data_IF_304482996767
#
_entry.id   IF_304482996767
#
_cell.length_a   1.000
_cell.length_b   1.000
_cell.length_c   1.000
_cell.angle_alpha   90.00
_cell.angle_beta   90.00
_cell.angle_gamma   90.00
#
_symmetry.space_group_name_H-M   'P 1'
#
loop_
_entity.id
_entity.type
_entity.pdbx_description
1 polymer ?
#
# COMPACT_ATOMS: atom_id res chain seq x y z
N UNK A 1 -22.07 -4.62 -8.99
CA UNK A 1 -22.68 -5.53 -10.15
C UNK A 1 -22.39 -6.41 -10.33
N UNK A 2 -23.04 -7.35 -10.71
CA UNK A 2 -22.31 -9.09 -11.29
C UNK A 2 -22.45 -8.91 -12.82
N UNK A 3 -21.36 -9.52 -13.33
CA UNK A 3 -20.50 -9.42 -14.65
C UNK A 3 -20.01 -10.57 -14.41
N UNK A 4 -21.44 -11.91 -14.87
CA UNK A 4 -20.07 -13.24 -15.26
C UNK A 4 -20.10 -13.88 -13.38
N UNK A 5 -19.04 -14.50 -13.61
CA UNK A 5 -18.45 -14.85 -12.04
C UNK A 5 -17.61 -13.76 -11.15
N UNK A 6 -18.03 -12.33 -11.49
CA UNK A 6 -17.30 -11.03 -10.71
C UNK A 6 -18.30 -10.39 -9.96
N UNK A 7 -17.91 -10.35 -9.25
CA UNK A 7 -18.60 -8.95 -8.16
C UNK A 7 -17.60 -8.19 -8.38
N UNK A 8 -18.35 -6.97 -8.26
CA UNK A 8 -17.47 -5.08 -8.57
C UNK A 8 -18.32 -4.61 -7.31
N UNK A 9 -17.68 -3.97 -6.39
CA UNK A 9 -18.22 -3.29 -5.43
C UNK A 9 -17.10 -1.48 -5.34
N UNK A 10 -18.19 -0.48 -5.74
CA UNK A 10 -17.73 0.38 -6.02
C UNK A 10 -17.81 1.04 -4.20
N UNK A 11 -16.69 1.91 -3.82
CA UNK A 11 -16.95 2.69 -3.05
C UNK A 11 -16.89 4.54 -3.16
N UNK A 12 -17.38 5.40 -2.51
CA UNK A 12 -16.88 6.65 -2.79
C UNK A 12 -16.53 7.24 -1.20
N UNK A 13 -15.63 8.15 -0.61
CA UNK A 13 -15.85 8.62 0.29
C UNK A 13 -16.17 10.28 0.23
N UNK A 14 -17.18 10.72 0.68
CA UNK A 14 -17.58 12.58 0.69
C UNK A 14 -16.78 13.13 1.77
N UNK A 15 -16.71 14.39 1.67
CA UNK A 15 -16.74 15.73 2.69
C UNK A 15 -17.83 15.53 3.19
N UNK A 16 -18.18 16.92 4.42
CA UNK A 16 -19.25 17.70 4.78
C UNK A 16 -19.70 17.82 4.10
N UNK A 17 -19.47 18.56 3.01
CA UNK A 17 -20.39 18.86 1.76
C UNK A 17 -20.99 18.21 0.95
N UNK A 18 -20.50 17.23 1.35
CA UNK A 18 -21.20 16.16 0.37
C UNK A 18 -20.31 15.84 -1.43
N UNK A 19 -18.93 16.75 -1.33
CA UNK A 19 -18.28 16.52 -2.52
C UNK A 19 -17.43 15.30 -2.61
N UNK A 20 -17.46 14.44 -3.83
CA UNK A 20 -16.39 13.52 -3.74
C UNK A 20 -15.16 13.60 -3.68
N UNK A 21 -14.24 12.86 -2.42
CA UNK A 21 -13.10 13.30 -1.79
C UNK A 21 -12.14 12.18 -2.80
N UNK A 22 -12.70 10.87 -2.54
CA UNK A 22 -12.03 9.59 -3.36
C UNK A 22 -12.77 8.39 -3.67
N UNK A 23 -12.45 8.04 -4.53
CA UNK A 23 -13.55 6.12 -5.13
C UNK A 23 -12.58 5.27 -4.73
N UNK A 24 -12.94 4.40 -4.42
CA UNK A 24 -12.74 2.76 -4.81
C UNK A 24 -13.38 1.88 -5.83
N UNK A 25 -12.86 1.19 -6.03
CA UNK A 25 -13.44 -0.40 -7.34
C UNK A 25 -12.85 -1.02 -7.05
N UNK A 26 -13.89 -1.94 -6.34
CA UNK A 26 -13.19 -3.61 -5.81
C UNK A 26 -13.75 -4.77 -6.50
N UNK A 27 -12.35 -5.65 -7.72
CA UNK A 27 -13.42 -7.37 -8.27
C UNK A 27 -13.14 -8.31 -7.52
N UNK A 28 -13.82 -8.91 -7.14
CA UNK A 28 -14.06 -10.02 -6.86
C UNK A 28 -14.61 -11.05 -7.60
N UNK A 29 -13.47 -11.65 -8.11
CA UNK A 29 -13.58 -12.93 -8.95
C UNK A 29 -13.72 -14.06 -8.40
N UNK A 30 -14.70 -15.58 -8.77
CA UNK A 30 -14.19 -16.73 -8.72
C UNK A 30 -13.75 -17.67 -9.17
N UNK A 31 -13.11 -17.07 -10.71
CA UNK A 31 -12.08 -16.96 -11.73
C UNK A 31 -11.17 -18.01 -11.64
N UNK A 32 -10.31 -18.94 -11.51
CA UNK A 32 -9.06 -19.47 -11.20
C UNK A 32 -7.95 -17.98 -11.18
N UNK A 33 -7.34 -17.80 -9.74
CA UNK A 33 -6.70 -16.61 -9.53
C UNK A 33 -5.26 -16.86 -10.56
N UNK A 34 -4.96 -16.23 -10.78
CA UNK A 34 -3.05 -15.89 -11.76
C UNK A 34 -2.57 -16.17 -10.74
N UNK A 35 -0.87 -16.89 -10.96
CA UNK A 35 0.45 -16.95 -9.95
C UNK A 35 0.49 -15.77 -9.09
N UNK A 36 0.38 -15.38 -8.15
CA UNK A 36 1.13 -14.06 -7.43
C UNK A 36 2.84 -13.96 -7.66
N UNK A 37 2.92 -12.62 -7.68
CA UNK A 37 4.19 -12.57 -8.10
C UNK A 37 5.53 -13.03 -7.38
N UNK A 38 6.05 -13.59 -7.71
CA UNK A 38 7.38 -14.13 -6.92
C UNK A 38 8.17 -13.51 -6.28
N UNK A 39 7.99 -13.63 -5.18
CA UNK A 39 8.73 -12.53 -3.47
C UNK A 39 10.20 -12.37 -3.85
N UNK A 40 11.19 -13.19 -4.54
CA UNK A 40 12.56 -13.39 -5.05
C UNK A 40 12.57 -12.80 -6.00
N UNK A 41 11.59 -11.94 -6.57
CA UNK A 41 12.32 -10.88 -7.56
C UNK A 41 12.24 -9.94 -7.27
N UNK A 42 11.80 -9.47 -5.61
CA UNK A 42 11.48 -7.93 -5.34
C UNK A 42 12.82 -7.93 -3.68
N UNK A 43 13.68 -7.39 -4.26
CA UNK A 43 14.75 -7.08 -3.23
C UNK A 43 14.33 -6.59 -2.06
N UNK A 44 14.97 -6.91 -1.03
CA UNK A 44 14.97 -6.14 0.56
C UNK A 44 15.93 -5.16 0.43
N UNK A 45 16.02 -4.22 1.49
CA UNK A 45 16.98 -3.45 1.69
C UNK A 45 16.56 -3.01 2.82
N UNK A 46 17.85 -2.15 3.81
CA UNK A 46 17.53 -1.96 5.13
C UNK A 46 17.01 -0.26 5.05
N UNK A 47 16.36 0.11 5.67
CA UNK A 47 15.36 1.38 5.72
C UNK A 47 16.66 2.45 6.22
N UNK A 48 16.91 3.99 5.72
CA UNK A 48 18.27 4.73 5.90
C UNK A 48 17.96 5.18 7.49
N UNK A 49 18.99 4.82 8.05
CA UNK A 49 19.36 5.74 9.55
C UNK A 49 18.33 7.16 8.98
N UNK A 50 18.86 8.13 8.27
CA UNK A 50 18.30 9.22 8.26
C UNK A 50 17.94 9.21 6.63
N UNK A 51 16.56 9.94 6.80
CA UNK A 51 15.98 10.01 5.46
C UNK A 51 16.25 11.36 4.74
N UNK A 52 17.05 11.23 3.67
CA UNK A 52 17.22 12.70 2.61
C UNK A 52 15.80 12.88 2.29
N UNK A 53 16.03 14.75 1.87
CA UNK A 53 15.34 15.18 1.16
C UNK A 53 15.35 14.86 -0.09
N UNK A 54 13.65 14.38 -0.74
CA UNK A 54 13.15 13.70 -1.82
C UNK A 54 13.52 14.82 -2.97
N UNK A 55 13.75 14.34 -4.05
CA UNK A 55 14.47 14.68 -5.30
C UNK A 55 14.50 13.88 -6.08
N UNK A 56 14.18 14.30 -7.52
CA UNK A 56 14.09 13.57 -9.11
C UNK A 56 15.85 12.57 -8.64
N UNK A 57 16.46 13.28 -8.81
CA UNK A 57 17.75 12.52 -8.91
C UNK A 57 18.29 11.68 -7.85
N UNK A 58 18.04 11.59 -6.64
CA UNK A 58 17.63 11.41 -5.79
C UNK A 58 17.04 9.92 -6.11
N UNK A 59 15.58 9.67 -6.11
CA UNK A 59 14.52 8.80 -6.68
C UNK A 59 14.88 7.93 -7.89
N UNK A 60 15.55 8.53 -9.06
CA UNK A 60 16.77 8.05 -10.32
C UNK A 60 17.33 7.25 -9.77
N UNK A 61 18.08 7.45 -9.09
CA UNK A 61 19.39 6.60 -7.99
C UNK A 61 19.04 5.19 -7.03
N UNK A 62 17.80 5.43 -6.83
CA UNK A 62 17.07 4.83 -5.41
C UNK A 62 16.13 3.80 -6.46
N UNK A 63 17.17 2.31 -6.93
CA UNK A 63 15.89 1.08 -7.81
C UNK A 63 15.29 0.86 -6.62
N UNK A 64 15.52 0.30 -5.40
CA UNK A 64 15.12 -0.12 -4.51
C UNK A 64 15.28 0.40 -3.67
N UNK A 65 13.51 0.48 -2.73
CA UNK A 65 13.81 1.13 -1.50
C UNK A 65 14.24 0.37 -0.40
N UNK A 66 14.24 0.88 0.75
CA UNK A 66 14.16 0.37 2.13
C UNK A 66 12.86 -0.16 2.16
N UNK A 67 12.61 -1.64 2.74
CA UNK A 67 11.81 -2.79 3.61
C UNK A 67 11.23 -1.79 4.55
N UNK A 68 10.08 -1.41 4.61
CA UNK A 68 9.67 -1.65 6.14
C UNK A 68 8.61 -2.43 6.73
N UNK A 69 8.94 -3.08 7.69
CA UNK A 69 8.33 -4.73 8.54
C UNK A 69 7.49 -4.08 9.55
N UNK A 70 6.48 -4.97 9.88
CA UNK A 70 5.61 -4.78 10.85
C UNK A 70 5.23 -5.68 11.73
N UNK A 71 5.68 -6.40 12.51
CA UNK A 71 5.05 -7.42 13.82
C UNK A 71 3.62 -7.28 14.09
N UNK A 72 2.75 -7.43 13.18
CA UNK A 72 1.58 -7.65 13.24
C UNK A 72 1.15 -8.34 14.60
N UNK A 73 0.94 -7.41 15.92
CA UNK A 73 0.60 -7.71 17.02
C UNK A 73 -0.71 -7.37 17.31
N UNK A 74 -1.65 -8.20 18.39
CA UNK A 74 -3.14 -8.00 18.89
C UNK A 74 -3.13 -6.77 18.54
N UNK A 75 -2.21 -6.40 20.16
CA UNK A 75 -2.00 -4.71 19.92
C UNK A 75 -2.25 -3.66 18.94
N UNK A 76 -1.68 -4.34 17.96
CA UNK A 76 -1.44 -3.03 16.93
C UNK A 76 -2.90 -3.71 15.80
N UNK A 77 -3.22 -4.28 15.75
CA UNK A 77 -3.94 -4.70 14.91
C UNK A 77 -5.37 -3.85 15.81
N UNK A 78 -5.77 -4.23 17.00
CA UNK A 78 -6.77 -3.48 18.14
C UNK A 78 -6.86 -1.89 17.94
N UNK A 79 -5.63 -1.56 17.82
CA UNK A 79 -5.26 0.02 18.07
C UNK A 79 -5.40 0.79 16.33
N UNK A 80 -5.18 -0.17 15.24
CA UNK A 80 -5.38 0.21 13.97
C UNK A 80 -7.22 0.22 13.60
N UNK A 81 -7.79 -0.49 14.24
CA UNK A 81 -9.30 -1.13 14.03
C UNK A 81 -10.04 0.07 14.94
N UNK A 82 -9.49 0.75 15.83
CA UNK A 82 -10.29 1.66 16.68
C UNK A 82 -9.67 3.05 16.00
N UNK A 83 -8.57 3.10 15.79
CA UNK A 83 -8.51 4.20 14.95
C UNK A 83 -9.48 4.65 14.11
N UNK A 84 -9.82 3.53 13.23
CA UNK A 84 -10.36 3.85 11.89
C UNK A 84 -12.41 3.74 11.76
N UNK A 85 -12.14 3.39 13.46
CA UNK A 85 -13.66 3.08 14.24
C UNK A 85 -14.43 1.67 13.16
N UNK A 86 -13.33 0.14 13.27
CA UNK A 86 -13.79 -0.22 12.39
C UNK A 86 -14.43 -1.59 13.38
N UNK A 87 -15.73 -2.41 13.28
CA UNK A 87 -16.45 -2.74 13.58
C UNK A 87 -16.59 -3.97 13.39
N UNK A 88 -16.60 -4.46 12.21
CA UNK A 88 -16.55 -5.92 11.64
C UNK A 88 -16.15 -6.83 12.39
N UNK A 89 -17.55 -8.03 12.96
CA UNK A 89 -16.73 -9.21 13.45
C UNK A 89 -15.78 -9.84 12.94
N UNK A 90 -15.36 -10.15 11.78
CA UNK A 90 -14.51 -10.67 10.86
C UNK A 90 -13.07 -10.27 11.88
N UNK A 91 -13.12 -9.03 12.10
CA UNK A 91 -11.25 -8.67 12.47
C UNK A 91 -11.35 -8.42 13.98
N UNK A 92 -12.49 -9.52 15.24
CA UNK A 92 -12.58 -9.51 16.24
C UNK A 92 -12.97 -11.31 16.74
N UNK A 93 -12.29 -11.79 15.81
CA UNK A 93 -12.21 -13.43 15.79
C UNK A 93 -11.09 -14.05 16.60
N UNK A 94 -11.20 -15.20 17.36
CA UNK A 94 -9.67 -15.68 17.62
C UNK A 94 -8.67 -15.61 16.97
N UNK A 95 -8.56 -15.80 15.35
CA UNK A 95 -7.53 -15.96 14.57
C UNK A 95 -8.19 -14.66 13.46
N UNK A 96 -7.71 -13.71 13.99
CA UNK A 96 -8.15 -12.45 12.94
C UNK A 96 -7.20 -11.90 11.76
N UNK A 97 -8.01 -11.91 10.36
CA UNK A 97 -7.27 -11.33 9.44
C UNK A 97 -6.77 -9.96 9.61
N UNK A 98 -5.29 -9.65 9.13
CA UNK A 98 -5.14 -8.19 8.90
C UNK A 98 -5.96 -7.59 8.34
N UNK A 99 -6.62 -6.05 8.77
CA UNK A 99 -7.23 -5.17 8.34
C UNK A 99 -6.35 -4.74 6.97
N UNK A 100 -6.51 -4.70 5.66
CA UNK A 100 -6.30 -4.48 4.61
C UNK A 100 -5.84 -3.07 4.63
N UNK A 101 -6.83 -2.32 5.18
CA UNK A 101 -5.60 -0.41 5.01
C UNK A 101 -4.39 -0.71 5.82
N UNK A 102 -3.66 -1.52 6.49
CA UNK A 102 -2.72 -1.65 7.06
C UNK A 102 -1.78 -2.05 5.82
N UNK A 103 -2.12 -3.00 4.91
CA UNK A 103 -1.47 -2.86 3.90
C UNK A 103 -0.84 -1.43 2.78
N UNK A 104 -1.90 -0.60 2.72
CA UNK A 104 -1.73 0.74 2.35
C UNK A 104 -0.96 1.65 2.95
N UNK A 105 -0.89 1.58 4.28
CA UNK A 105 -0.53 2.20 5.13
C UNK A 105 1.08 1.59 5.04
N UNK A 106 1.70 0.49 4.64
CA UNK A 106 2.81 -0.02 4.93
C UNK A 106 3.40 0.82 2.99
N UNK A 107 2.77 0.29 2.18
CA UNK A 107 2.99 0.97 1.28
C UNK A 107 2.74 2.64 1.09
N UNK A 108 2.35 3.85 1.90
CA UNK A 108 2.84 4.84 2.15
C UNK A 108 4.10 5.05 3.26
N UNK A 109 4.32 4.35 3.39
CA UNK A 109 5.86 3.89 4.37
C UNK A 109 7.19 3.77 4.15
N UNK A 110 6.84 2.93 2.57
CA UNK A 110 7.86 2.56 1.27
C UNK A 110 8.31 3.98 1.15
N UNK A 111 7.48 4.79 0.98
CA UNK A 111 8.14 5.81 0.09
C UNK A 111 8.47 6.81 1.34
N UNK A 112 7.76 7.37 1.97
CA UNK A 112 8.04 8.17 3.81
C UNK A 112 8.66 8.01 4.28
N UNK A 113 9.04 6.61 4.50
CA UNK A 113 10.10 6.22 5.42
C UNK A 113 11.69 6.24 4.99
N UNK A 114 11.89 6.05 3.56
CA UNK A 114 13.04 6.16 3.14
C UNK A 114 13.45 7.46 2.42
N UNK A 115 12.58 8.54 2.38
CA UNK A 115 12.91 10.18 2.07
C UNK A 115 11.52 11.04 2.84
N UNK A 116 12.49 11.97 3.08
CA UNK A 116 11.48 12.94 3.75
C UNK A 116 10.90 13.84 2.17
N UNK A 117 9.55 13.38 2.31
CA UNK A 117 8.18 14.38 1.24
C UNK A 117 7.48 14.81 2.10
N UNK A 118 7.78 16.26 1.74
CA UNK A 118 6.30 17.51 2.67
C UNK A 118 6.25 18.62 1.75
N UNK A 119 5.32 18.62 1.37
CA UNK A 119 3.90 18.05 1.40
C UNK A 119 4.32 17.01 0.21
N UNK A 120 3.05 15.85 0.35
CA UNK A 120 2.95 15.16 -0.66
C UNK A 120 1.73 14.57 -0.56
N UNK A 121 1.37 13.97 -1.69
CA UNK A 121 -0.18 13.64 -2.12
C UNK A 121 0.09 11.94 -2.58
N UNK A 122 -0.73 11.48 -1.96
CA UNK A 122 -0.90 9.85 -2.39
C UNK A 122 -2.06 10.23 -3.19
N UNK A 123 -1.91 9.69 -4.58
CA UNK A 123 -3.28 9.65 -5.75
C UNK A 123 -3.99 8.13 -5.73
N UNK A 124 -3.36 7.36 -6.03
CA UNK A 124 -3.83 6.14 -6.40
C UNK A 124 -3.12 5.03 -6.07
N UNK A 125 -3.64 3.63 -5.66
CA UNK A 125 -3.43 2.71 -5.55
C UNK A 125 -4.30 1.53 -6.05
N UNK A 126 -3.52 0.68 -7.05
CA UNK A 126 -4.07 -0.37 -7.43
C UNK A 126 -3.07 -1.65 -7.28
N UNK A 127 -4.11 -2.45 -6.19
CA UNK A 127 -3.63 -3.37 -5.89
C UNK A 127 -4.18 -4.91 -6.23
N UNK A 128 -3.81 -6.27 -5.92
CA UNK A 128 -3.90 -7.36 -6.00
C UNK A 128 -3.79 -8.55 -4.50
N UNK A 129 -4.91 -8.90 -3.78
CA UNK A 129 -4.73 -9.60 -2.77
C UNK A 129 -4.15 -11.42 -3.17
N UNK A 130 -3.43 -11.87 -2.94
CA UNK A 130 -2.84 -13.10 -3.03
C UNK A 130 -2.97 -13.83 -1.77
N UNK A 131 -3.01 -14.08 -0.82
CA UNK A 131 -3.52 -14.64 0.85
C UNK A 131 -3.90 -13.39 1.53
N UNK A 132 -4.42 -14.22 3.02
CA UNK A 132 -4.63 -13.48 4.06
C UNK A 132 -3.51 -13.28 4.91
N UNK A 133 -3.14 -12.28 5.05
CA UNK A 133 -1.91 -12.06 6.63
C UNK A 133 -2.76 -12.39 7.78
N UNK A 134 -2.55 -12.64 8.83
CA UNK A 134 -3.07 -12.59 10.51
C UNK A 134 -2.09 -12.31 11.18
N UNK A 135 -2.72 -12.02 12.27
CA UNK A 135 -2.17 -11.30 13.60
C UNK A 135 -1.28 -13.09 14.25
N UNK A 136 -0.06 -12.10 14.38
CA UNK A 136 0.78 -12.77 14.86
C UNK A 136 2.14 -12.86 14.16
N UNK A 137 1.45 -12.55 12.63
CA UNK A 137 2.87 -12.62 11.38
C UNK A 137 3.47 -11.20 11.43
N UNK A 138 5.13 -11.67 10.45
CA UNK A 138 5.92 -10.50 10.61
C UNK A 138 5.55 -9.86 8.98
N UNK A 139 5.23 -8.95 8.56
CA UNK A 139 4.91 -8.54 7.07
C UNK A 139 6.36 -7.66 6.78
N UNK A 140 6.16 -7.79 5.67
CA UNK A 140 7.46 -6.93 5.28
C UNK A 140 6.91 -6.27 3.46
N UNK A 141 7.31 -4.94 3.42
CA UNK A 141 6.40 -4.46 1.90
C UNK A 141 7.62 -3.90 1.63
N UNK A 142 8.21 -4.93 -0.13
CA UNK A 142 9.42 -4.90 -0.54
C UNK A 142 8.45 -3.93 -1.59
N UNK A 143 9.64 -2.48 -2.10
CA UNK A 143 9.19 -1.72 -2.67
C UNK A 143 10.29 -1.56 -4.07
N UNK A 144 10.22 -1.11 -5.22
CA UNK A 144 11.04 -0.44 -6.22
C UNK A 144 10.25 0.52 -7.00
N UNK A 145 10.86 1.82 -7.52
CA UNK A 145 10.41 3.04 -8.04
C UNK A 145 10.14 2.14 -9.47
N UNK A 146 8.95 2.18 -10.06
CA UNK A 146 8.65 1.99 -11.47
C UNK A 146 8.81 2.92 -12.08
N UNK A 147 8.71 3.84 -12.02
CA UNK A 147 9.00 5.35 -12.82
C UNK A 147 8.57 6.52 -12.25
N UNK A 148 9.06 7.62 -12.39
CA UNK A 148 8.93 8.58 -11.97
C UNK A 148 8.12 9.61 -13.44
N UNK A 149 7.71 10.54 -13.19
CA UNK A 149 6.84 11.57 -14.45
C UNK A 149 6.59 12.79 -13.43
N UNK A 150 6.08 13.98 -14.63
CA UNK A 150 5.86 14.82 -14.17
C UNK A 150 4.38 14.96 -15.39
N UNK A 151 3.40 15.38 -14.76
CA UNK A 151 1.78 16.26 -14.96
C UNK A 151 1.62 17.28 -14.31
N UNK A 152 1.10 18.15 -15.24
CA UNK A 152 0.40 19.40 -14.93
C UNK A 152 1.34 20.24 -13.68
N UNK A 153 2.58 20.01 -13.60
CA UNK A 153 4.00 20.82 -13.33
C UNK A 153 4.31 20.13 -11.64
N UNK A 154 3.04 19.18 -11.13
CA UNK A 154 3.55 17.97 -10.26
C UNK A 154 4.38 16.89 -10.33
N UNK A 155 5.48 16.16 -9.40
CA UNK A 155 6.49 15.44 -9.98
C UNK A 155 5.84 14.07 -8.77
N UNK A 156 5.60 12.93 -9.75
CA UNK A 156 4.55 11.88 -9.04
C UNK A 156 6.20 10.77 -9.66
N UNK A 157 5.73 9.95 -8.62
CA UNK A 157 6.79 8.37 -8.51
C UNK A 157 5.44 7.26 -8.75
N UNK A 158 5.81 6.38 -9.33
CA UNK A 158 5.36 5.21 -9.40
C UNK A 158 6.14 4.22 -8.92
N UNK A 159 5.40 3.54 -7.83
CA UNK A 159 6.05 2.16 -6.90
C UNK A 159 5.43 1.04 -7.13
N UNK A 160 6.14 0.04 -8.01
CA UNK A 160 6.10 -1.41 -7.62
C UNK A 160 6.10 -1.72 -6.52
N UNK A 161 5.13 -2.54 -5.77
CA UNK A 161 5.29 -3.12 -4.44
C UNK A 161 4.79 -4.51 -4.15
N UNK A 162 5.35 -5.50 -3.12
CA UNK A 162 5.02 -6.28 -3.12
C UNK A 162 5.10 -6.64 -1.38
N UNK A 163 4.04 -6.65 -0.64
CA UNK A 163 3.57 -6.89 0.38
C UNK A 163 3.81 -8.72 0.88
N UNK A 164 4.54 -8.68 1.85
CA UNK A 164 5.52 -10.45 2.09
C UNK A 164 5.21 -10.64 3.51
N UNK A 165 4.53 -12.14 3.47
CA UNK A 165 4.20 -12.49 5.03
C UNK A 165 5.72 -13.62 5.19
N UNK A 166 5.92 -13.98 6.15
CA UNK A 166 7.02 -14.44 7.03
C UNK A 166 8.52 -15.09 5.55
N UNK A 167 8.66 -13.20 5.64
CA UNK A 167 10.03 -13.39 4.47
C UNK A 167 9.62 -14.38 3.09
N UNK A 168 8.84 -14.73 3.28
CA UNK A 168 8.54 -15.29 1.43
C UNK A 168 6.94 -15.57 0.98
N UNK A 169 5.82 -15.96 1.47
CA UNK A 169 4.41 -15.51 1.33
C UNK A 169 4.09 -14.39 0.50
N UNK A 170 3.62 -14.58 -0.18
CA UNK A 170 2.87 -12.79 -0.74
C UNK A 170 1.79 -12.45 -0.38
N UNK A 171 0.97 -11.67 -0.14
CA UNK A 171 -0.25 -11.30 0.58
C UNK A 171 -0.71 -9.95 -0.74
N UNK A 172 -0.02 -9.24 -0.84
CA UNK A 172 -0.70 -8.36 -1.71
C UNK A 172 0.57 -7.52 -2.79
N UNK A 173 0.46 -7.30 -3.81
CA UNK A 173 1.03 -6.27 -4.87
C UNK A 173 0.18 -5.02 -5.30
N UNK A 174 0.86 -3.93 -5.11
CA UNK A 174 0.58 -2.60 -4.96
C UNK A 174 1.54 -2.19 -5.78
N UNK A 175 0.22 -1.23 -7.00
CA UNK A 175 0.90 0.30 -7.53
C UNK A 175 0.32 0.93 -7.17
N UNK A 176 1.67 1.61 -6.81
CA UNK A 176 1.23 2.92 -5.78
C UNK A 176 1.67 4.54 -6.40
N UNK A 177 0.77 5.29 -6.30
CA UNK A 177 1.44 6.58 -7.68
C UNK A 177 1.22 7.61 -6.48
N UNK A 178 1.99 8.41 -6.01
CA UNK A 178 2.03 9.90 -5.09
C UNK A 178 2.68 10.94 -6.13
N UNK A 179 2.29 12.02 -5.79
CA UNK A 179 2.99 13.41 -6.20
C UNK A 179 3.46 13.43 -4.88
N UNK A 180 5.38 13.68 -5.35
CA UNK A 180 6.27 13.47 -4.15
C UNK A 180 6.53 15.26 -3.99
N UNK A 181 6.32 16.03 -4.93
CA UNK A 181 6.06 17.43 -5.04
C UNK A 181 5.94 18.33 -5.88
N UNK A 182 4.64 19.01 -5.15
CA UNK A 182 4.08 20.08 -5.66
C UNK A 182 4.80 21.14 -6.77
N UNK A 183 3.72 21.17 -7.68
CA UNK A 183 4.48 22.74 -8.44
C UNK A 183 4.57 23.65 -7.55
N UNK A 184 5.51 24.74 -8.24
CA UNK A 184 5.84 26.16 -7.39
C UNK A 184 3.96 26.68 -7.20
N UNK A 185 3.96 27.43 -6.77
CA UNK A 185 2.59 28.47 -6.40
C UNK A 185 2.82 29.24 -7.87
#
# INVERSE_FOLDING_TARGET
ARTGDSVIVEAAAHNAAGEVCGTAQMSLSRAPRPQPPDAGAYATAAMPGERPQVSRALLEGLRVLGTPELQLTPESAAMYLTRFGETLPLYRQAEPPAHPGMYLDLANRALSGNVRVSPWIHVESQGSHWSVARVGEHLAMRARIQSLFEKKGHQFVELDLLLVAQGSRPVASVRHTAIYQLRPA
#
